data_IF_230882030166
#
_entry.id   IF_230882030166
#
_cell.length_a   1.000
_cell.length_b   1.000
_cell.length_c   1.000
_cell.angle_alpha   90.00
_cell.angle_beta   90.00
_cell.angle_gamma   90.00
#
_symmetry.space_group_name_H-M   'P 1'
#
loop_
_entity.id
_entity.type
_entity.pdbx_description
1 polymer ?
#
# COMPACT_ATOMS: atom_id res chain seq x y z
N UNK A 1 54.21 -4.75 -22.72
CA UNK A 1 54.27 -4.35 -21.36
C UNK A 1 53.26 -4.58 -20.36
N UNK A 2 53.69 -5.77 -19.48
CA UNK A 2 52.56 -6.42 -19.34
C UNK A 2 52.20 -5.93 -17.71
N UNK A 3 51.31 -5.07 -17.85
CA UNK A 3 50.03 -4.82 -16.50
C UNK A 3 49.81 -5.78 -15.46
N UNK A 4 50.58 -5.86 -14.25
CA UNK A 4 50.24 -7.04 -13.36
C UNK A 4 49.23 -6.53 -12.79
N UNK A 5 48.67 -7.43 -12.03
CA UNK A 5 47.12 -7.92 -10.89
C UNK A 5 47.17 -6.88 -9.87
N UNK A 6 48.79 -6.46 -9.11
CA UNK A 6 49.13 -5.93 -8.13
C UNK A 6 48.49 -4.40 -8.60
N UNK A 7 48.66 -3.70 -9.67
CA UNK A 7 48.43 -2.53 -9.71
C UNK A 7 46.79 -1.73 -9.33
N UNK A 8 45.73 -3.04 -9.67
CA UNK A 8 44.33 -2.34 -9.24
C UNK A 8 44.00 -2.02 -8.12
N UNK A 9 44.64 -2.63 -6.82
CA UNK A 9 43.90 -2.68 -5.32
C UNK A 9 44.55 -1.81 -4.71
N UNK A 10 45.77 -1.22 -5.34
CA UNK A 10 45.97 0.77 -4.56
C UNK A 10 44.79 1.70 -5.14
N UNK A 11 44.31 1.89 -6.05
CA UNK A 11 43.19 3.22 -6.79
C UNK A 11 42.13 2.95 -5.69
N UNK A 12 41.58 1.58 -5.08
CA UNK A 12 40.33 1.73 -4.52
C UNK A 12 40.03 2.51 -3.31
N UNK A 13 41.04 2.62 -2.36
CA UNK A 13 40.44 2.90 -1.20
C UNK A 13 40.36 4.02 -1.31
N UNK A 14 40.26 5.05 -2.29
CA UNK A 14 40.16 6.75 -2.09
C UNK A 14 39.12 7.67 -2.24
N UNK A 15 38.39 6.48 -3.23
CA UNK A 15 37.34 7.08 -4.03
C UNK A 15 36.24 6.69 -2.89
N UNK A 16 35.94 5.76 -2.11
CA UNK A 16 34.70 5.41 -1.30
C UNK A 16 33.73 6.63 -0.69
N UNK A 17 35.24 7.64 0.01
CA UNK A 17 34.67 8.97 0.78
C UNK A 17 33.76 9.72 0.52
N UNK A 18 34.14 9.82 -1.00
CA UNK A 18 33.75 11.51 -1.39
C UNK A 18 32.14 11.08 -2.70
N UNK A 19 31.67 9.67 -2.71
CA UNK A 19 30.40 9.33 -2.57
C UNK A 19 29.28 9.41 -1.88
N UNK A 20 29.67 9.26 -0.43
CA UNK A 20 28.30 9.25 0.18
C UNK A 20 28.13 10.93 0.34
N UNK A 21 28.89 11.59 0.54
CA UNK A 21 28.52 12.86 0.55
C UNK A 21 28.26 13.91 -0.62
N UNK A 22 27.94 13.31 -1.87
CA UNK A 22 27.61 13.38 -3.03
C UNK A 22 26.16 12.92 -3.08
N UNK A 23 25.64 11.77 -2.75
CA UNK A 23 24.39 11.76 -2.92
C UNK A 23 23.05 12.81 -1.97
N UNK A 24 23.52 13.22 -1.24
CA UNK A 24 23.10 13.93 -0.08
C UNK A 24 23.00 15.32 -0.69
N UNK A 25 24.16 15.62 -1.24
CA UNK A 25 23.72 17.34 -2.01
C UNK A 25 22.77 16.92 -3.17
N UNK A 26 23.22 15.93 -4.16
CA UNK A 26 22.16 15.23 -5.28
C UNK A 26 20.64 15.55 -5.05
N UNK A 27 20.14 14.82 -3.66
CA UNK A 27 18.77 14.42 -3.07
C UNK A 27 18.38 15.61 -2.76
N UNK A 28 19.26 16.86 -2.48
CA UNK A 28 18.74 18.30 -2.33
C UNK A 28 18.57 19.20 -3.41
N UNK A 29 19.03 18.84 -4.47
CA UNK A 29 19.16 19.47 -5.52
C UNK A 29 17.69 19.39 -6.93
N UNK A 30 16.92 20.54 -6.35
CA UNK A 30 15.71 20.45 -7.08
C UNK A 30 15.46 19.84 -9.40
N UNK A 31 16.40 20.02 -9.71
CA UNK A 31 16.65 19.36 -11.08
C UNK A 31 16.54 17.86 -10.78
N UNK A 32 17.81 17.23 -9.86
CA UNK A 32 18.17 15.57 -10.14
C UNK A 32 16.45 15.28 -9.19
N UNK A 33 15.49 15.63 -8.47
CA UNK A 33 14.34 15.31 -7.99
C UNK A 33 13.26 15.26 -9.12
N UNK A 34 13.60 16.61 -9.84
CA UNK A 34 12.73 16.61 -11.35
C UNK A 34 12.66 15.21 -12.21
N UNK A 35 14.20 14.42 -12.04
CA UNK A 35 14.59 13.39 -13.38
C UNK A 35 14.17 12.39 -12.38
N UNK A 36 14.26 12.03 -11.38
CA UNK A 36 13.41 11.35 -10.26
C UNK A 36 12.15 10.48 -10.39
N UNK A 37 11.43 11.63 -10.11
CA UNK A 37 9.70 12.11 -9.98
C UNK A 37 9.54 12.25 -12.10
N UNK A 38 10.50 11.92 -12.88
CA UNK A 38 9.86 11.77 -13.93
C UNK A 38 10.20 10.10 -14.41
N UNK A 39 11.32 9.62 -13.98
CA UNK A 39 11.33 8.20 -13.87
C UNK A 39 9.89 7.06 -13.48
N UNK A 40 9.23 7.83 -12.42
CA UNK A 40 7.91 7.19 -11.78
C UNK A 40 7.34 7.65 -12.37
N UNK A 41 6.56 8.66 -12.96
CA UNK A 41 5.42 8.78 -13.65
C UNK A 41 5.53 8.31 -15.13
N UNK A 42 7.03 8.32 -15.62
CA UNK A 42 7.35 7.65 -16.90
C UNK A 42 6.88 5.55 -16.52
N UNK A 43 7.56 5.92 -15.59
CA UNK A 43 7.25 4.05 -14.87
C UNK A 43 5.71 3.89 -14.85
N UNK A 44 4.69 4.30 -14.48
CA UNK A 44 3.46 4.86 -14.42
C UNK A 44 2.69 4.95 -15.76
N UNK A 45 3.29 5.54 -16.13
CA UNK A 45 2.89 5.73 -17.51
C UNK A 45 2.87 4.78 -18.47
N UNK A 46 4.16 3.97 -18.55
CA UNK A 46 4.51 2.64 -19.70
C UNK A 46 3.92 1.84 -18.90
N UNK A 47 3.05 1.59 -17.89
CA UNK A 47 2.81 0.02 -17.17
C UNK A 47 1.47 -0.09 -17.69
N UNK A 48 1.03 1.24 -17.34
CA UNK A 48 -0.42 1.76 -18.21
C UNK A 48 -0.33 1.84 -19.12
N UNK A 49 0.23 1.74 -19.98
CA UNK A 49 0.05 2.20 -21.51
C UNK A 49 0.30 0.37 -22.61
N UNK A 50 1.66 0.00 -21.53
CA UNK A 50 1.48 -1.64 -21.91
C UNK A 50 0.04 -2.67 -21.74
N UNK A 51 -0.52 -2.48 -20.05
CA UNK A 51 -1.38 -3.48 -19.50
C UNK A 51 -2.91 -2.97 -19.50
N UNK A 52 -3.57 -3.59 -20.12
CA UNK A 52 -5.09 -3.49 -20.01
C UNK A 52 -5.19 -2.91 -18.36
N UNK A 53 -6.17 -2.17 -18.72
CA UNK A 53 -6.63 -1.13 -17.50
C UNK A 53 -7.10 -2.08 -16.01
N UNK A 54 -8.23 -3.58 -17.08
CA UNK A 54 -8.94 -4.03 -15.90
C UNK A 54 -8.13 -5.60 -16.21
N UNK A 55 -6.80 -5.94 -16.52
CA UNK A 55 -5.55 -7.22 -16.64
C UNK A 55 -5.41 -7.20 -15.21
N UNK A 56 -6.42 -8.91 -14.98
CA UNK A 56 -6.64 -9.17 -13.45
C UNK A 56 -4.56 -9.56 -13.23
N UNK A 57 -4.14 -9.55 -11.87
CA UNK A 57 -3.05 -10.62 -11.86
C UNK A 57 -3.67 -11.87 -11.82
N UNK A 58 -2.41 -12.84 -11.52
CA UNK A 58 -2.61 -14.22 -11.83
C UNK A 58 -2.81 -14.81 -10.79
N UNK A 59 -4.39 -15.21 -10.46
CA UNK A 59 -5.18 -16.35 -9.28
C UNK A 59 -4.59 -17.76 -9.10
N UNK A 60 -4.21 -17.95 -8.25
CA UNK A 60 -3.77 -19.40 -8.00
C UNK A 60 -4.40 -20.35 -7.24
N UNK A 61 -4.42 -21.79 -7.73
CA UNK A 61 -5.17 -22.77 -6.63
C UNK A 61 -5.01 -22.93 -5.96
N UNK A 62 -5.80 -23.55 -4.61
CA UNK A 62 -5.95 -23.36 -3.36
C UNK A 62 -4.62 -24.38 -2.74
N UNK A 63 -3.85 -25.07 -3.80
CA UNK A 63 -3.00 -26.10 -3.18
C UNK A 63 -1.82 -25.06 -3.32
N UNK A 64 -1.72 -24.03 -4.36
CA UNK A 64 -0.58 -23.20 -4.32
C UNK A 64 -0.05 -22.20 -3.19
N UNK A 65 -1.28 -22.06 -2.32
CA UNK A 65 -1.42 -20.97 -0.93
C UNK A 65 -0.16 -21.79 -0.14
N UNK A 66 0.75 -20.44 0.26
CA UNK A 66 1.61 -20.43 1.26
C UNK A 66 1.51 -21.24 2.80
N UNK A 67 2.08 -22.25 3.22
CA UNK A 67 1.36 -22.74 4.53
C UNK A 67 1.52 -21.42 5.53
N UNK A 68 2.49 -20.40 5.89
CA UNK A 68 2.05 -19.56 6.25
C UNK A 68 2.10 -17.95 5.70
N UNK A 69 0.75 -17.52 6.06
CA UNK A 69 1.05 -16.21 5.35
C UNK A 69 1.48 -15.19 6.23
N UNK A 70 3.02 -14.23 5.60
CA UNK A 70 4.01 -13.81 6.92
C UNK A 70 3.50 -12.64 6.51
N UNK A 71 2.98 -11.66 7.71
CA UNK A 71 2.97 -10.88 8.02
C UNK A 71 4.29 -9.72 7.50
N UNK A 72 4.08 -8.61 7.03
CA UNK A 72 4.76 -7.14 6.65
C UNK A 72 4.71 -6.15 7.73
N UNK A 73 5.45 -5.43 7.95
CA UNK A 73 5.64 -4.06 8.62
C UNK A 73 4.58 -4.62 10.25
N UNK A 74 3.97 -3.32 10.89
CA UNK A 74 3.54 -3.86 12.18
C UNK A 74 2.82 -4.72 12.26
N UNK A 75 3.07 -5.47 12.98
CA UNK A 75 2.27 -6.86 13.52
C UNK A 75 1.03 -6.32 14.81
N UNK A 76 1.08 -5.51 15.14
CA UNK A 76 -0.24 -5.26 16.40
C UNK A 76 -0.20 -3.87 16.12
N UNK A 77 -0.80 -2.51 16.50
CA UNK A 77 -1.04 -1.33 16.36
C UNK A 77 -0.44 -0.70 17.67
N UNK A 78 -0.60 -1.41 18.64
CA UNK A 78 -0.79 -1.36 20.29
C UNK A 78 -0.93 -0.21 20.78
N UNK A 79 -1.98 0.41 19.80
CA UNK A 79 -2.48 1.62 20.78
C UNK A 79 -3.81 1.28 21.48
N UNK A 80 -4.07 2.47 22.65
CA UNK A 80 -4.86 2.06 23.73
C UNK A 80 -6.50 1.39 23.02
N UNK A 81 -6.67 2.49 21.52
CA UNK A 81 -7.87 2.60 21.15
C UNK A 81 -7.84 1.34 20.22
N UNK A 82 -6.87 0.93 19.44
CA UNK A 82 -7.49 -0.55 18.51
C UNK A 82 -7.16 -1.36 19.74
N UNK A 83 -6.52 -1.84 20.97
CA UNK A 83 -6.88 -2.25 21.86
C UNK A 83 -7.85 -2.67 22.12
N UNK A 84 -8.62 -1.78 22.89
CA UNK A 84 -10.19 -1.81 23.18
C UNK A 84 -11.15 -2.25 22.10
N UNK A 85 -11.03 -2.16 20.76
CA UNK A 85 -11.86 -2.45 19.81
C UNK A 85 -11.01 -3.91 19.57
N UNK A 86 -10.04 -4.69 19.63
CA UNK A 86 -9.84 -5.68 19.74
C UNK A 86 -10.14 -6.31 20.97
N UNK A 87 -10.33 -5.86 22.15
CA UNK A 87 -10.72 -6.59 23.33
C UNK A 87 -12.06 -7.04 23.05
N UNK A 88 -13.30 -6.14 22.21
CA UNK A 88 -14.57 -6.28 22.13
C UNK A 88 -14.91 -7.04 20.69
N UNK A 89 -13.41 -8.13 19.96
CA UNK A 89 -13.74 -8.71 19.02
C UNK A 89 -14.27 -7.70 17.80
N UNK A 90 -14.09 -6.47 17.62
CA UNK A 90 -13.94 -5.75 16.71
C UNK A 90 -15.60 -5.05 16.55
N UNK A 91 -16.44 -5.60 17.37
CA UNK A 91 -17.84 -5.45 17.55
C UNK A 91 -18.13 -3.43 16.78
N UNK A 92 -17.21 -2.64 17.89
CA UNK A 92 -17.64 -1.35 17.77
C UNK A 92 -16.38 -0.45 16.81
N UNK A 93 -16.17 -1.23 16.04
CA UNK A 93 -15.05 -0.94 14.76
C UNK A 93 -16.12 -0.18 13.85
N UNK A 94 -15.23 0.68 13.34
CA UNK A 94 -16.15 1.30 12.27
C UNK A 94 -15.00 2.01 11.10
N UNK A 95 -15.54 1.59 9.57
CA UNK A 95 -14.83 2.23 9.07
C UNK A 95 -15.58 3.53 8.15
N UNK A 96 -14.80 4.43 8.76
CA UNK A 96 -15.54 5.53 7.78
C UNK A 96 -15.29 5.74 6.61
N UNK A 97 -16.05 6.23 5.75
CA UNK A 97 -15.58 6.01 4.33
C UNK A 97 -16.02 7.98 4.17
N UNK A 98 -15.37 9.00 3.49
CA UNK A 98 -15.54 10.40 3.87
C UNK A 98 -14.63 11.23 2.40
N UNK A 99 -14.64 12.41 2.39
CA UNK A 99 -13.52 13.11 1.69
C UNK A 99 -14.66 13.28 1.11
N UNK A 100 -14.17 13.62 -0.48
CA UNK A 100 -15.07 14.07 -1.82
C UNK A 100 -16.33 12.83 -2.42
N UNK A 101 -17.40 12.71 -1.16
CA UNK A 101 -18.14 11.65 -1.51
C UNK A 101 -19.68 12.75 -0.88
N UNK A 102 -20.96 12.22 -2.04
CA UNK A 102 -22.40 12.78 -1.24
C UNK A 102 -22.86 12.06 -0.09
N UNK A 103 -22.53 10.80 0.46
CA UNK A 103 -22.75 10.48 1.79
C UNK A 103 -21.42 9.78 2.25
N UNK A 104 -21.38 10.88 3.47
CA UNK A 104 -20.39 9.79 4.21
C UNK A 104 -21.01 8.51 4.53
N UNK A 105 -20.13 7.54 4.85
CA UNK A 105 -20.68 6.41 5.39
C UNK A 105 -19.30 5.70 6.44
N UNK A 106 -20.46 4.83 7.33
CA UNK A 106 -19.72 4.31 8.35
C UNK A 106 -20.36 2.65 8.63
N UNK A 107 -19.06 2.17 8.21
CA UNK A 107 -19.41 0.55 8.19
C UNK A 107 -19.02 -0.49 9.08
N UNK A 108 -19.89 -0.95 9.75
CA UNK A 108 -19.30 -1.90 11.08
C UNK A 108 -18.94 -3.38 10.04
N UNK A 109 -18.00 -4.13 10.60
CA UNK A 109 -17.40 -5.33 9.92
C UNK A 109 -18.48 -5.96 9.00
N UNK A 110 -19.77 -6.61 10.07
CA UNK A 110 -20.52 -6.42 9.55
C UNK A 110 -21.92 -6.30 8.61
N UNK A 111 -21.52 -5.10 8.23
CA UNK A 111 -22.04 -4.14 6.84
C UNK A 111 -21.50 -4.93 6.49
N UNK A 112 -19.70 -4.50 6.14
CA UNK A 112 -18.63 -5.13 5.10
C UNK A 112 -18.69 -6.18 4.77
N UNK A 113 -19.32 -7.44 5.47
CA UNK A 113 -19.43 -8.91 5.31
C UNK A 113 -20.78 -8.91 4.14
N UNK A 114 -21.58 -7.87 4.68
CA UNK A 114 -22.87 -8.01 3.55
C UNK A 114 -23.03 -7.52 2.60
N UNK A 115 -22.14 -6.58 2.31
CA UNK A 115 -21.99 -5.95 0.65
C UNK A 115 -21.59 -7.42 0.07
N UNK A 116 -21.82 -6.86 -1.87
CA UNK A 116 -20.92 -8.36 -3.06
C UNK A 116 -19.64 -8.41 -2.82
N UNK A 117 -19.42 -9.66 -1.94
CA UNK A 117 -18.24 -9.93 -1.60
C UNK A 117 -17.61 -10.86 -3.13
N UNK A 118 -15.74 -10.52 -2.98
CA UNK A 118 -14.95 -11.08 -3.89
C UNK A 118 -14.08 -12.34 -3.02
N UNK A 119 -13.44 -13.15 -3.26
CA UNK A 119 -12.69 -13.71 -3.19
C UNK A 119 -11.43 -14.13 -3.80
N UNK A 120 -10.34 -14.28 -3.80
CA UNK A 120 -9.11 -14.32 -4.64
C UNK A 120 -7.82 -14.89 -3.91
N UNK A 121 -7.10 -15.69 -4.31
CA UNK A 121 -6.07 -16.32 -4.30
C UNK A 121 -5.31 -15.62 -5.39
N UNK A 122 -4.50 -14.91 -4.42
CA UNK A 122 -3.29 -13.73 -4.84
C UNK A 122 -2.20 -13.79 -3.99
N UNK A 123 -1.00 -13.51 -5.12
CA UNK A 123 0.16 -13.31 -4.22
C UNK A 123 0.57 -11.88 -3.56
N UNK A 124 1.25 -11.85 -2.64
CA UNK A 124 2.07 -10.75 -2.03
C UNK A 124 2.95 -10.59 -2.34
N UNK A 125 3.44 -9.56 -3.11
CA UNK A 125 5.18 -9.57 -3.48
C UNK A 125 5.60 -8.02 -2.15
N UNK A 126 6.69 -8.59 -1.59
CA UNK A 126 6.98 -7.82 -0.51
C UNK A 126 8.26 -7.15 -0.74
N UNK A 127 8.28 -5.97 -1.06
CA UNK A 127 9.34 -5.01 -1.15
C UNK A 127 10.95 -5.77 -0.63
N UNK A 128 10.73 -6.08 1.06
CA UNK A 128 11.94 -7.06 1.81
C UNK A 128 12.35 -8.40 0.66
N UNK A 129 12.18 -8.51 -0.48
CA UNK A 129 12.45 -9.80 -1.27
C UNK A 129 12.10 -10.75 -1.13
N UNK A 130 10.61 -11.02 -0.64
CA UNK A 130 9.66 -12.33 -0.45
C UNK A 130 8.20 -12.02 -1.09
N UNK A 131 7.28 -13.23 -0.54
CA UNK A 131 6.33 -13.29 -1.42
C UNK A 131 5.46 -14.14 -0.48
N UNK A 132 4.29 -14.54 -0.91
CA UNK A 132 3.30 -14.94 0.06
C UNK A 132 2.09 -15.39 -0.61
N UNK A 133 1.42 -16.52 -0.83
CA UNK A 133 0.01 -16.86 -1.28
C UNK A 133 -0.95 -16.91 -0.70
N UNK A 134 -2.21 -16.06 -0.64
CA UNK A 134 -2.89 -15.96 0.51
C UNK A 134 -4.54 -16.32 -0.20
N UNK A 135 -5.55 -16.59 -0.11
CA UNK A 135 -6.91 -16.23 -0.39
C UNK A 135 -7.25 -15.08 0.75
N UNK A 136 -7.66 -14.54 0.28
CA UNK A 136 -8.31 -12.67 0.64
C UNK A 136 -10.09 -12.99 0.41
N UNK A 137 -10.75 -12.25 1.24
CA UNK A 137 -11.93 -12.19 1.18
C UNK A 137 -12.47 -10.51 1.50
N UNK A 138 -13.33 -9.81 0.68
CA UNK A 138 -13.64 -8.87 0.89
C UNK A 138 -14.54 -8.25 0.22
N UNK A 139 -15.19 -6.95 0.21
CA UNK A 139 -16.25 -6.12 -0.98
C UNK A 139 -14.74 -5.38 -1.61
N UNK A 140 -15.27 -5.42 -2.65
CA UNK A 140 -14.42 -4.97 -3.82
C UNK A 140 -14.35 -3.19 -3.47
N UNK A 141 -13.20 -2.10 -3.35
CA UNK A 141 -13.29 -1.07 -2.90
C UNK A 141 -13.92 0.27 -3.64
N UNK A 142 -14.05 -0.13 -5.46
CA UNK A 142 -14.95 0.42 -6.14
C UNK A 142 -16.52 0.58 -5.77
N UNK A 143 -17.04 -0.63 -5.33
CA UNK A 143 -18.15 -0.38 -5.14
C UNK A 143 -18.70 0.08 -3.21
N UNK A 144 -17.48 0.37 -2.37
CA UNK A 144 -17.63 0.71 -1.27
C UNK A 144 -17.65 2.33 -1.55
N UNK A 145 -16.88 3.08 -2.65
CA UNK A 145 -16.51 4.18 -3.02
C UNK A 145 -17.80 5.07 -3.68
N UNK A 146 -18.60 3.82 -4.73
CA UNK A 146 -19.24 3.91 -5.28
C UNK A 146 -21.03 4.25 -4.59
N UNK A 147 -20.79 3.15 -3.37
CA UNK A 147 -22.15 3.33 -2.62
C UNK A 147 -22.20 4.58 -1.54
N UNK A 148 -20.99 5.12 -1.45
CA UNK A 148 -20.75 6.82 -0.50
C UNK A 148 -21.41 8.03 -1.67
N UNK A 149 -21.29 7.52 -3.11
CA UNK A 149 -21.41 8.76 -4.03
C UNK A 149 -20.12 9.44 -4.10
N UNK A 150 -18.99 8.83 -4.46
CA UNK A 150 -17.73 9.82 -5.06
C UNK A 150 -17.88 10.83 -5.88
N UNK A 151 -17.50 11.89 -5.54
CA UNK A 151 -17.81 13.05 -6.29
C UNK A 151 -16.90 13.03 -7.51
N UNK A 152 -17.75 13.70 -8.86
CA UNK A 152 -16.25 14.10 -9.40
C UNK A 152 -15.11 15.28 -8.96
N UNK A 153 -13.85 15.31 -9.94
CA UNK A 153 -12.97 15.65 -9.33
C UNK A 153 -12.09 14.86 -8.03
N UNK A 154 -12.76 13.87 -7.36
CA UNK A 154 -11.82 12.98 -6.75
C UNK A 154 -10.91 12.27 -7.60
N UNK A 155 -9.39 12.03 -7.04
CA UNK A 155 -8.23 11.49 -7.69
C UNK A 155 -7.32 10.55 -7.10
N UNK A 156 -7.60 10.53 -5.97
CA UNK A 156 -7.10 9.74 -4.78
C UNK A 156 -7.72 9.35 -3.74
N UNK A 157 -7.41 7.88 -3.22
CA UNK A 157 -8.34 6.96 -2.40
C UNK A 157 -6.95 7.35 -0.93
N UNK A 158 -7.00 7.89 0.19
CA UNK A 158 -6.42 7.87 1.56
C UNK A 158 -6.94 6.91 2.28
N UNK A 159 -6.00 6.49 2.41
CA UNK A 159 -6.28 5.27 3.66
C UNK A 159 -6.04 5.34 5.37
N UNK A 160 -6.62 5.95 5.98
CA UNK A 160 -5.95 5.71 7.42
C UNK A 160 -5.98 4.85 8.20
N UNK A 161 -4.93 4.28 8.93
CA UNK A 161 -5.00 3.49 9.56
C UNK A 161 -4.67 3.48 11.56
N UNK A 162 -5.00 2.35 12.01
CA UNK A 162 -4.54 2.53 13.54
C UNK A 162 -3.66 2.15 13.77
N UNK A 163 -2.51 1.55 13.11
CA UNK A 163 -0.92 1.70 13.50
C UNK A 163 0.03 2.91 13.77
N UNK A 164 1.05 2.80 14.13
CA UNK A 164 2.12 4.05 14.13
C UNK A 164 3.32 2.98 13.72
N UNK A 165 3.58 4.10 12.94
CA UNK A 165 5.42 3.63 12.41
C UNK A 165 6.56 4.38 12.82
N UNK A 166 6.85 3.91 13.24
CA UNK A 166 8.34 4.89 13.80
C UNK A 166 7.72 5.98 14.87
N UNK A 167 6.59 5.67 15.70
CA UNK A 167 6.02 6.70 16.40
C UNK A 167 4.89 7.46 15.67
N UNK A 168 4.94 7.45 14.40
CA UNK A 168 3.72 8.32 13.33
C UNK A 168 2.86 7.75 13.03
N UNK A 169 1.64 8.34 12.76
CA UNK A 169 0.45 7.34 12.26
C UNK A 169 0.25 6.77 10.73
N UNK A 170 0.47 5.65 10.39
CA UNK A 170 0.34 5.24 9.36
C UNK A 170 -1.05 5.83 8.38
N UNK A 171 -0.52 5.61 7.22
CA UNK A 171 -1.05 6.58 6.45
C UNK A 171 -0.98 5.66 4.89
N UNK A 172 -1.92 5.51 3.81
CA UNK A 172 -1.47 5.26 2.18
C UNK A 172 -2.49 5.67 1.19
N UNK A 173 -2.30 5.82 0.41
CA UNK A 173 -3.30 6.22 -0.88
C UNK A 173 -2.77 5.46 -2.03
N UNK A 174 -3.88 5.54 -2.75
CA UNK A 174 -3.99 4.95 -4.57
C UNK A 174 -4.61 5.47 -4.81
N UNK A 175 -4.35 5.67 -6.28
CA UNK A 175 -5.05 6.41 -7.40
C UNK A 175 -6.47 5.75 -7.89
N UNK A 176 -7.32 6.30 -8.71
CA UNK A 176 -8.65 6.21 -8.78
C UNK A 176 -8.59 4.38 -10.02
N UNK A 177 -7.52 4.57 -10.63
CA UNK A 177 -7.29 3.52 -11.43
C UNK A 177 -7.22 2.15 -10.32
N UNK A 178 -6.55 2.52 -9.18
CA UNK A 178 -6.56 1.02 -8.53
C UNK A 178 -7.27 1.04 -7.50
N UNK A 179 -8.11 1.88 -7.33
CA UNK A 179 -9.26 2.07 -6.51
C UNK A 179 -10.43 1.34 -6.83
N UNK A 180 -10.51 1.14 -7.89
CA UNK A 180 -11.47 1.04 -8.85
C UNK A 180 -11.33 -0.46 -9.91
N UNK A 181 -10.26 -0.94 -9.70
CA UNK A 181 -9.33 -2.25 -9.91
C UNK A 181 -10.68 -3.12 -9.77
N UNK A 182 -10.70 -4.53 -10.01
CA UNK A 182 -11.60 -5.56 -9.99
C UNK A 182 -10.99 -6.49 -8.79
N UNK A 183 -10.04 -6.91 -8.77
CA UNK A 183 -9.29 -7.16 -7.51
C UNK A 183 -8.49 -6.52 -6.21
N UNK A 184 -8.93 -5.10 -6.62
CA UNK A 184 -8.78 -4.11 -5.34
C UNK A 184 -10.04 -4.28 -4.18
N UNK A 185 -9.92 -5.01 -2.91
CA UNK A 185 -10.33 -5.22 -1.67
C UNK A 185 -10.21 -5.02 -0.96
N UNK A 186 -11.69 -4.76 -0.07
CA UNK A 186 -11.20 -4.08 1.82
C UNK A 186 -11.71 -5.86 2.18
N UNK A 187 -10.29 -6.31 2.54
CA UNK A 187 -10.05 -7.82 2.72
C UNK A 187 -10.41 -7.96 4.08
N UNK A 188 -11.35 -8.61 4.71
CA UNK A 188 -11.82 -8.50 6.22
C UNK A 188 -11.43 -10.49 6.78
N UNK A 189 -11.08 -11.21 5.77
CA UNK A 189 -10.56 -12.57 5.38
C UNK A 189 -9.21 -12.99 4.94
N UNK A 190 -8.24 -13.94 5.62
CA UNK A 190 -7.30 -14.88 5.22
C UNK A 190 -7.53 -16.35 5.40
N UNK A 191 -7.17 -17.05 4.21
CA UNK A 191 -7.35 -18.50 4.59
C UNK A 191 -8.81 -18.57 5.09
N UNK A 192 -9.69 -18.16 4.70
CA UNK A 192 -11.26 -18.79 5.03
C UNK A 192 -11.68 -18.47 6.40
N UNK A 193 -10.51 -17.83 7.19
CA UNK A 193 -10.56 -16.99 8.72
C UNK A 193 -10.75 -15.52 8.40
N UNK A 194 -10.80 -15.41 9.58
CA UNK A 194 -11.16 -13.87 10.16
C UNK A 194 -9.45 -13.40 10.14
N UNK A 195 -9.05 -12.05 9.64
CA UNK A 195 -8.05 -11.52 9.63
C UNK A 195 -7.07 -12.10 11.06
N UNK A 196 -5.72 -12.63 10.76
CA UNK A 196 -4.92 -12.45 12.17
C UNK A 196 -4.59 -10.61 12.48
N UNK A 197 -4.62 -10.67 13.75
CA UNK A 197 -3.84 -9.03 14.21
C UNK A 197 -3.14 -8.79 13.17
N UNK A 198 -1.61 -9.52 13.19
CA UNK A 198 -0.53 -9.53 12.38
C UNK A 198 -0.51 -9.37 11.06
N UNK A 199 -1.71 -9.53 10.92
CA UNK A 199 -1.89 -9.73 8.92
C UNK A 199 -3.26 -8.15 8.79
N UNK A 200 -3.36 -7.32 9.83
CA UNK A 200 -4.20 -5.92 9.38
C UNK A 200 -5.95 -6.40 9.78
N UNK A 201 -6.50 -6.86 10.89
CA UNK A 201 -7.43 -7.03 11.62
C UNK A 201 -8.16 -5.69 12.11
N UNK A 202 -9.84 -5.56 12.12
CA UNK A 202 -10.45 -6.55 10.84
C UNK A 202 -10.16 -6.47 9.73
N UNK A 203 -9.89 -5.41 9.02
CA UNK A 203 -9.85 -5.18 7.71
C UNK A 203 -8.85 -4.21 7.36
N UNK A 204 -8.35 -4.74 6.43
CA UNK A 204 -7.27 -4.44 5.03
C UNK A 204 -7.32 -3.82 4.22
N UNK A 205 -6.72 -3.33 3.55
CA UNK A 205 -6.66 -3.09 1.98
C UNK A 205 -6.11 -4.22 1.23
N UNK A 206 -6.14 -5.00 0.17
CA UNK A 206 -5.06 -5.71 -1.16
C UNK A 206 -5.53 -4.73 -2.23
N UNK A 207 -4.47 -4.02 -3.13
CA UNK A 207 -4.52 -3.77 -4.26
C UNK A 207 -3.35 -4.53 -5.12
N UNK A 208 -3.78 -5.80 -5.46
CA UNK A 208 -3.08 -6.59 -5.80
C UNK A 208 -1.95 -6.25 -7.29
N UNK A 209 -2.32 -5.26 -7.54
CA UNK A 209 -1.27 -4.75 -8.87
C UNK A 209 0.07 -3.90 -8.64
N UNK A 210 0.08 -3.66 -7.05
CA UNK A 210 1.24 -2.82 -6.00
C UNK A 210 1.89 -3.53 -4.94
N UNK A 211 3.33 -3.72 -4.74
CA UNK A 211 4.00 -3.91 -3.54
C UNK A 211 3.26 -4.08 -2.37
N UNK A 212 3.89 -4.87 -1.48
CA UNK A 212 3.31 -4.86 -0.18
C UNK A 212 3.15 -3.85 0.59
N UNK A 213 4.07 -2.99 0.61
CA UNK A 213 3.87 -2.01 1.42
C UNK A 213 2.38 -0.75 1.45
N UNK A 214 1.99 -0.92 0.01
CA UNK A 214 0.77 -0.26 -0.87
C UNK A 214 -0.44 -0.94 -0.18
N UNK A 215 -0.33 -1.99 0.36
CA UNK A 215 -1.45 -2.90 1.17
C UNK A 215 -1.75 -2.74 2.87
N UNK A 216 -2.23 -1.54 2.98
CA UNK A 216 -2.65 -0.84 4.20
C UNK A 216 -3.49 -1.75 4.98
N UNK A 217 -2.95 -1.82 6.27
CA UNK A 217 -3.50 -2.91 7.32
C UNK A 217 -4.49 -1.92 8.28
N UNK A 218 -5.12 -2.27 9.00
CA UNK A 218 -6.19 -1.78 10.57
C UNK A 218 -6.85 -0.66 9.76
N UNK A 219 -7.56 -0.84 8.82
CA UNK A 219 -8.11 0.49 8.36
C UNK A 219 -9.38 0.77 9.35
N UNK A 220 -9.46 2.24 9.48
CA UNK A 220 -9.88 3.13 9.94
C UNK A 220 -11.05 3.95 9.20
N UNK A 221 -9.73 4.33 8.12
CA UNK A 221 -10.78 5.02 7.33
C UNK A 221 -10.40 5.42 6.07
N UNK A 222 -11.08 5.81 4.43
CA UNK A 222 -10.87 5.60 3.46
C UNK A 222 -11.75 7.54 3.07
N UNK A 223 -10.97 8.08 2.92
CA UNK A 223 -11.14 9.46 1.88
C UNK A 223 -10.77 9.90 0.59
N UNK A 224 -11.92 10.18 -0.13
CA UNK A 224 -11.44 10.45 -1.52
C UNK A 224 -11.22 11.77 -1.68
N UNK A 225 -10.24 12.30 -2.24
CA UNK A 225 -9.62 13.75 -2.30
C UNK A 225 -9.10 13.97 -3.42
N UNK A 226 -8.78 15.53 -4.21
CA UNK A 226 -8.51 15.84 -5.32
C UNK A 226 -7.01 15.66 -5.41
N UNK A 227 -6.34 15.97 -3.90
CA UNK A 227 -4.90 16.11 -4.70
C UNK A 227 -4.32 15.40 -2.85
N UNK A 228 -3.05 15.04 -3.27
CA UNK A 228 -2.25 14.51 -2.07
C UNK A 228 -1.54 15.34 -1.37
N UNK A 229 -1.36 16.96 -2.27
CA UNK A 229 0.14 17.99 -1.25
C UNK A 229 -0.14 18.03 0.11
N UNK A 230 -1.48 18.50 0.22
CA UNK A 230 -1.90 18.54 1.73
C UNK A 230 -2.12 17.75 3.03
N UNK A 231 -1.53 16.36 2.41
CA UNK A 231 -1.75 14.96 3.32
C UNK A 231 -0.01 14.28 3.73
N UNK A 232 0.11 14.30 4.90
CA UNK A 232 1.07 13.72 5.30
C UNK A 232 2.52 15.31 4.90
N UNK A 233 3.32 14.61 4.07
CA UNK A 233 3.93 15.52 4.14
C UNK A 233 4.11 15.82 2.31
N UNK A 234 2.71 14.97 2.17
CA UNK A 234 2.08 15.71 0.10
C UNK A 234 3.09 14.83 -0.98
N UNK A 235 3.56 13.32 -0.19
CA UNK A 235 4.32 12.65 -1.55
C UNK A 235 3.51 11.21 -1.66
N UNK A 236 2.56 10.78 -0.62
CA UNK A 236 1.49 10.36 -0.92
C UNK A 236 1.36 9.23 -0.05
N UNK A 237 1.62 9.23 0.67
CA UNK A 237 1.77 7.76 1.82
C UNK A 237 2.86 7.99 2.85
N UNK A 238 2.85 7.07 3.76
CA UNK A 238 4.03 6.80 4.99
C UNK A 238 5.26 6.95 4.79
N UNK A 239 5.44 5.36 3.61
CA UNK A 239 6.62 5.23 3.28
C UNK A 239 7.62 6.38 2.14
N UNK A 240 6.65 7.12 1.46
CA UNK A 240 6.92 7.93 0.03
C UNK A 240 7.16 9.17 1.00
N UNK A 241 6.73 9.38 2.26
CA UNK A 241 7.02 10.63 3.54
C UNK A 241 8.40 10.47 3.82
N UNK A 242 8.62 9.62 4.23
CA UNK A 242 9.70 9.05 5.27
C UNK A 242 11.11 7.83 4.55
N UNK A 243 10.74 7.41 3.72
CA UNK A 243 11.58 6.52 3.30
C UNK A 243 11.87 6.79 1.39
N UNK A 244 11.32 7.60 1.09
CA UNK A 244 11.29 8.29 -0.37
C UNK A 244 11.27 6.92 -1.22
N UNK A 245 10.15 5.89 -0.67
CA UNK A 245 9.91 4.81 -1.91
C UNK A 245 9.08 5.66 -3.14
N UNK A 246 9.09 5.00 -3.66
CA UNK A 246 7.61 5.40 -5.37
C UNK A 246 6.61 5.38 -4.39
N UNK A 247 5.53 6.21 -5.25
CA UNK A 247 4.52 6.23 -4.64
C UNK A 247 3.50 5.41 -5.59
N UNK A 248 3.96 4.91 -7.00
CA UNK A 248 3.62 4.23 -7.50
C UNK A 248 4.25 2.79 -7.48
N UNK A 249 3.61 1.78 -6.77
CA UNK A 249 4.87 0.68 -6.67
C UNK A 249 4.40 -0.91 -7.52
N UNK A 250 3.92 -0.04 -8.92
CA UNK A 250 3.37 -1.13 -9.80
C UNK A 250 4.09 -2.29 -9.98
N UNK A 251 3.43 -3.78 -10.20
CA UNK A 251 4.19 -4.83 -10.46
C UNK A 251 3.71 -5.47 -11.44
#
# INVERSE_FOLDING_TARGET
>A
MIVSRRGLIAGTAASGAVLLAGCDRVIQQPAARRILFLGEDMHRGLQRALTDRDALVPEFAPEQRSPFFRPNGTRDPGTPEYGALRAGNFADWRLAVGGMVARPLSFSLKDLGALPQRAQITRHDCVEGWSAIGKWQGPRLGDVLKAAGMRDGARYIVFTCADLYGGAPYYESIDLVDAFHPQTILAWALNDRFLPVANGAPCRLRVERQLGYKHAKYLMRIDAVASLAGIGRGKGGYWEDNVDYDWYAGI
#
